data_IF_782007869828
#
_entry.id   IF_782007869828
#
_cell.length_a   1.000
_cell.length_b   1.000
_cell.length_c   1.000
_cell.angle_alpha   90.00
_cell.angle_beta   90.00
_cell.angle_gamma   90.00
#
_symmetry.space_group_name_H-M   'P 1'
#
loop_
_entity.id
_entity.type
_entity.pdbx_description
1 polymer ?
#
# COMPACT_ATOMS: atom_id res chain seq x y z
N UNK A 1 -32.53 18.49 -8.58
CA UNK A 1 -31.14 17.83 -8.25
C UNK A 1 -30.59 19.13 -7.63
N UNK A 2 -29.34 19.51 -6.67
CA UNK A 2 -28.69 20.21 -6.70
C UNK A 2 -27.31 20.25 -7.07
N UNK A 3 -27.61 21.14 -8.06
CA UNK A 3 -25.65 21.00 -9.01
C UNK A 3 -25.25 22.00 -8.83
N UNK A 4 -25.58 22.83 -7.84
CA UNK A 4 -24.96 24.52 -7.08
C UNK A 4 -25.33 24.55 -5.09
N UNK A 5 -24.24 24.67 -4.75
CA UNK A 5 -24.34 24.71 -3.27
C UNK A 5 -24.41 26.20 -3.20
N UNK A 6 -25.36 26.76 -2.78
CA UNK A 6 -25.33 28.06 -2.52
C UNK A 6 -25.02 28.94 -1.07
N UNK A 7 -23.39 29.29 -0.92
CA UNK A 7 -23.00 29.66 0.74
C UNK A 7 -23.33 31.35 0.46
N UNK A 8 -24.29 31.82 0.73
CA UNK A 8 -24.36 33.48 0.34
C UNK A 8 -24.29 33.85 -0.97
N UNK A 9 -23.14 34.92 -1.35
CA UNK A 9 -23.57 34.97 -2.76
C UNK A 9 -22.20 33.71 -3.72
N UNK A 10 -21.78 32.91 -2.96
CA UNK A 10 -20.63 32.45 -3.73
C UNK A 10 -21.68 30.55 -3.97
N UNK A 11 -21.83 30.38 -5.17
CA UNK A 11 -22.12 29.21 -5.53
C UNK A 11 -21.33 28.16 -5.97
N UNK A 12 -21.17 26.98 -5.19
CA UNK A 12 -20.17 26.29 -5.48
C UNK A 12 -20.56 24.91 -6.36
N UNK A 13 -19.66 24.76 -7.51
CA UNK A 13 -20.60 23.61 -8.18
C UNK A 13 -20.68 21.84 -7.40
N UNK A 14 -21.63 21.24 -7.05
CA UNK A 14 -21.85 20.39 -6.13
C UNK A 14 -20.70 19.08 -6.48
N UNK A 15 -21.12 18.53 -7.77
CA UNK A 15 -19.70 17.61 -8.34
C UNK A 15 -18.35 18.04 -7.73
N UNK A 16 -18.12 19.24 -8.34
CA UNK A 16 -16.63 19.00 -7.78
C UNK A 16 -16.21 19.74 -6.42
N UNK A 17 -16.96 19.93 -5.48
CA UNK A 17 -16.87 19.84 -4.17
C UNK A 17 -16.97 18.30 -3.99
N UNK A 18 -18.29 17.50 -4.08
CA UNK A 18 -17.83 16.10 -3.56
C UNK A 18 -16.58 15.55 -3.87
N UNK A 19 -16.32 15.70 -5.06
CA UNK A 19 -15.10 14.83 -5.36
C UNK A 19 -13.96 15.67 -5.11
N UNK A 20 -13.76 16.36 -4.41
CA UNK A 20 -12.56 17.43 -3.17
C UNK A 20 -12.67 17.11 -2.07
N UNK A 21 -13.81 16.83 -1.61
CA UNK A 21 -14.05 16.01 -0.24
C UNK A 21 -13.66 14.61 -0.41
N UNK A 22 -14.07 13.83 -1.22
CA UNK A 22 -13.77 12.48 -1.40
C UNK A 22 -12.11 12.43 -1.59
N UNK A 23 -11.48 13.06 -2.27
CA UNK A 23 -10.08 13.09 -2.20
C UNK A 23 -9.52 13.52 -0.79
N UNK A 24 -10.01 14.82 -0.38
CA UNK A 24 -9.29 15.16 1.18
C UNK A 24 -9.46 13.76 1.99
N UNK A 25 -10.96 13.09 2.45
CA UNK A 25 -11.35 12.20 3.25
C UNK A 25 -10.64 10.80 2.89
N UNK A 26 -9.89 10.74 1.94
CA UNK A 26 -9.32 9.74 0.73
C UNK A 26 -7.31 9.71 1.54
N UNK A 27 -7.42 10.78 1.20
CA UNK A 27 -5.60 11.31 1.84
C UNK A 27 -5.90 11.16 3.40
N UNK A 28 -6.71 11.28 4.34
CA UNK A 28 -6.87 11.27 5.63
C UNK A 28 -6.49 9.84 6.21
N UNK A 29 -7.43 9.11 5.38
CA UNK A 29 -7.73 7.67 5.79
C UNK A 29 -5.95 7.10 4.79
N UNK A 30 -5.83 7.50 4.17
CA UNK A 30 -4.30 6.71 3.07
C UNK A 30 -3.20 7.13 4.49
N UNK A 31 -3.45 8.40 4.44
CA UNK A 31 -2.28 8.61 5.54
C UNK A 31 -2.13 8.31 7.43
N UNK A 32 -3.37 7.45 7.70
CA UNK A 32 -4.12 6.77 8.73
C UNK A 32 -3.34 5.32 8.53
N UNK A 33 -3.62 4.99 7.59
CA UNK A 33 -2.80 3.74 7.52
C UNK A 33 -1.67 3.38 6.97
N UNK A 34 -1.01 4.59 6.14
CA UNK A 34 0.11 4.91 5.82
C UNK A 34 1.49 4.24 7.39
N UNK A 35 0.54 5.08 8.32
CA UNK A 35 1.17 5.21 9.61
C UNK A 35 1.61 3.47 10.30
N UNK A 36 0.30 2.93 10.09
CA UNK A 36 0.09 2.27 10.38
C UNK A 36 1.19 1.01 9.68
N UNK A 37 1.33 0.64 8.76
CA UNK A 37 1.80 -0.17 7.68
C UNK A 37 3.00 0.29 7.61
N UNK A 38 3.83 1.36 7.67
CA UNK A 38 4.96 2.17 7.75
C UNK A 38 5.49 1.89 6.36
N UNK A 39 4.62 2.41 5.37
CA UNK A 39 4.25 2.87 4.32
C UNK A 39 4.79 4.86 3.86
N UNK A 40 5.41 4.91 2.91
CA UNK A 40 5.75 6.71 2.79
C UNK A 40 4.55 7.07 2.23
N UNK A 41 3.81 7.77 3.55
CA UNK A 41 2.28 8.68 2.77
C UNK A 41 2.70 9.80 2.58
N UNK A 42 3.56 10.66 2.92
CA UNK A 42 4.03 11.91 2.11
C UNK A 42 4.13 11.79 0.07
N UNK A 43 5.32 10.58 0.47
CA UNK A 43 5.20 10.73 -0.91
C UNK A 43 4.50 10.34 -2.04
N UNK A 44 2.97 9.41 -1.05
CA UNK A 44 2.05 8.99 -1.96
C UNK A 44 1.23 9.51 -2.35
N UNK A 45 0.81 10.61 -1.45
CA UNK A 45 0.08 11.98 -1.37
C UNK A 45 0.45 13.03 -2.64
N UNK A 46 1.53 13.46 -2.44
CA UNK A 46 2.61 14.70 -3.04
C UNK A 46 2.11 13.89 -4.36
N UNK A 47 2.75 12.40 -4.59
CA UNK A 47 2.47 11.52 -6.05
C UNK A 47 0.83 11.69 -6.76
N UNK A 48 -0.05 11.67 -5.90
CA UNK A 48 -1.56 11.92 -6.14
C UNK A 48 -1.81 13.32 -6.34
N UNK A 49 -1.42 14.01 -5.51
CA UNK A 49 -1.47 15.53 -5.65
C UNK A 49 -0.99 16.06 -6.77
N UNK A 50 0.42 15.96 -7.73
CA UNK A 50 0.77 16.23 -8.82
C UNK A 50 0.11 15.42 -9.67
N UNK A 51 0.14 13.84 -9.60
CA UNK A 51 -0.62 13.76 -11.03
C UNK A 51 -2.51 14.28 -11.13
N UNK A 52 -3.00 14.79 -10.15
CA UNK A 52 -4.06 15.22 -10.25
C UNK A 52 -4.20 16.54 -11.13
N UNK A 53 -3.23 17.21 -10.68
CA UNK A 53 -2.55 18.68 -11.35
C UNK A 53 -2.24 18.35 -12.55
N UNK A 54 -1.03 17.63 -12.99
CA UNK A 54 -0.72 16.94 -14.19
C UNK A 54 -2.38 16.64 -15.34
N UNK A 55 -2.89 15.75 -14.48
CA UNK A 55 -3.91 15.47 -15.29
C UNK A 55 -5.25 16.79 -15.42
N UNK A 56 -5.45 17.67 -15.07
CA UNK A 56 -5.69 18.98 -15.38
C UNK A 56 -5.25 19.62 -16.33
N UNK A 57 -4.27 19.88 -16.13
CA UNK A 57 -2.98 20.43 -17.15
C UNK A 57 -3.08 19.37 -18.58
N UNK A 58 -3.09 18.55 -18.89
CA UNK A 58 -3.08 17.87 -19.36
C UNK A 58 -4.51 17.51 -20.22
N UNK A 59 -5.83 17.37 -19.20
CA UNK A 59 -7.01 17.34 -19.95
C UNK A 59 -7.04 19.24 -20.57
N UNK A 60 -6.86 19.87 -19.94
CA UNK A 60 -6.84 21.50 -21.37
C UNK A 60 -5.69 21.16 -22.22
N UNK A 61 -4.43 20.87 -22.11
CA UNK A 61 -3.67 20.53 -23.68
C UNK A 61 -4.58 19.53 -24.89
N UNK A 62 -5.13 18.68 -24.26
CA UNK A 62 -5.64 17.44 -24.84
C UNK A 62 -6.86 17.94 -25.96
N UNK A 63 -7.50 18.67 -25.12
CA UNK A 63 -8.60 19.99 -25.45
C UNK A 63 -8.35 21.01 -26.45
N UNK A 64 -7.20 21.71 -26.35
CA UNK A 64 -6.78 22.56 -27.12
C UNK A 64 -6.01 22.27 -27.99
N UNK A 65 -5.32 20.66 -28.34
CA UNK A 65 -5.11 19.93 -29.11
C UNK A 65 -6.08 19.33 -30.16
N UNK A 66 -7.14 19.02 -30.01
CA UNK A 66 -8.49 19.16 -30.58
C UNK A 66 -8.99 20.06 -31.20
N UNK A 67 -8.73 21.23 -30.90
CA UNK A 67 -9.43 22.66 -31.28
C UNK A 67 -8.47 23.90 -31.37
N UNK A 68 -7.59 23.22 -32.03
CA UNK A 68 -6.37 24.47 -32.41
C UNK A 68 -6.82 25.69 -32.82
N UNK A 69 -7.93 26.07 -33.45
CA UNK A 69 -8.19 27.47 -33.62
C UNK A 69 -8.56 28.32 -32.68
N UNK A 70 -9.31 27.72 -31.32
CA UNK A 70 -9.48 28.33 -29.94
C UNK A 70 -8.35 28.79 -29.11
N UNK A 71 -7.01 27.84 -30.05
CA UNK A 71 -5.80 28.86 -29.18
C UNK A 71 -5.38 29.49 -30.05
N UNK A 72 -5.18 29.55 -31.15
CA UNK A 72 -4.29 30.64 -31.97
C UNK A 72 -5.53 31.98 -32.02
N UNK A 73 -6.81 31.80 -31.54
CA UNK A 73 -7.46 32.95 -31.68
C UNK A 73 -7.49 33.92 -30.27
N UNK A 74 -7.08 33.26 -29.04
CA UNK A 74 -6.34 33.75 -28.04
C UNK A 74 -5.57 32.20 -27.09
N UNK A 75 -4.36 32.52 -26.74
CA UNK A 75 -3.49 31.93 -26.56
C UNK A 75 -3.66 31.72 -24.92
N UNK A 76 -4.51 32.34 -24.21
CA UNK A 76 -4.44 32.26 -22.80
C UNK A 76 -6.15 31.51 -22.46
N UNK A 77 -6.58 31.46 -23.43
CA UNK A 77 -7.44 29.96 -23.24
C UNK A 77 -7.10 28.74 -22.81
N UNK A 78 -5.22 28.65 -22.80
CA UNK A 78 -4.96 27.79 -22.23
C UNK A 78 -4.71 27.60 -20.07
N UNK A 79 -5.11 28.70 -19.71
CA UNK A 79 -5.15 29.07 -18.62
C UNK A 79 -6.61 28.83 -18.01
N UNK A 80 -7.53 28.96 -19.12
CA UNK A 80 -8.41 29.61 -18.60
C UNK A 80 -9.27 27.97 -17.42
N UNK A 81 -10.34 28.71 -16.30
CA UNK A 81 -10.60 27.81 -15.32
C UNK A 81 -12.24 27.07 -15.97
N UNK A 82 -12.35 27.42 -17.13
CA UNK A 82 -13.42 27.01 -17.57
C UNK A 82 -13.57 25.45 -17.65
N UNK A 83 -14.50 24.28 -16.89
CA UNK A 83 -14.27 23.00 -16.88
C UNK A 83 -14.65 22.10 -18.18
N UNK A 84 -15.30 22.78 -19.18
CA UNK A 84 -16.24 22.64 -20.24
C UNK A 84 -14.97 21.97 -21.16
N UNK A 85 -13.63 23.05 -20.90
CA UNK A 85 -12.37 22.80 -21.88
C UNK A 85 -11.69 22.05 -21.17
N UNK A 86 -12.03 20.62 -21.07
CA UNK A 86 -11.00 19.61 -20.75
C UNK A 86 -11.44 18.35 -21.19
N UNK A 87 -10.27 17.96 -21.57
CA UNK A 87 -10.39 16.22 -22.30
C UNK A 87 -10.85 15.73 -21.15
N UNK A 88 -11.36 14.63 -21.41
CA UNK A 88 -11.86 13.53 -20.27
C UNK A 88 -11.57 12.18 -20.49
N UNK A 89 -10.54 12.10 -21.84
CA UNK A 89 -9.29 10.97 -21.86
C UNK A 89 -7.32 11.17 -21.64
N UNK A 90 -7.44 12.61 -22.35
CA UNK A 90 -6.00 12.83 -21.76
C UNK A 90 -5.35 12.73 -20.43
N UNK A 91 -6.92 13.81 -19.84
CA UNK A 91 -6.07 14.17 -18.75
C UNK A 91 -5.48 13.03 -17.59
N UNK A 92 -6.78 11.70 -17.69
CA UNK A 92 -6.30 10.93 -16.34
C UNK A 92 -5.08 10.24 -17.15
N UNK A 93 -5.16 10.19 -18.39
CA UNK A 93 -3.79 9.58 -18.79
C UNK A 93 -2.47 10.01 -18.90
N UNK A 94 -2.32 11.42 -18.59
CA UNK A 94 -1.29 12.43 -18.45
C UNK A 94 -1.00 11.78 -16.79
N UNK A 95 -2.39 12.59 -15.77
CA UNK A 95 -2.46 12.26 -14.67
C UNK A 95 -1.60 10.92 -14.15
N UNK A 96 -1.69 9.61 -14.57
CA UNK A 96 -1.72 8.63 -13.94
C UNK A 96 0.01 8.27 -14.79
N UNK A 97 0.20 8.70 -15.84
CA UNK A 97 1.69 8.44 -15.83
C UNK A 97 2.65 9.29 -15.42
N UNK A 98 2.43 10.77 -14.88
CA UNK A 98 2.98 11.52 -14.04
C UNK A 98 3.09 10.74 -12.07
N UNK A 99 2.33 10.06 -11.88
CA UNK A 99 1.80 9.10 -10.60
C UNK A 99 2.93 7.88 -10.59
N UNK A 100 2.70 7.62 -11.67
CA UNK A 100 3.63 6.04 -12.32
C UNK A 100 4.92 6.87 -12.61
N UNK A 101 5.22 8.12 -12.62
CA UNK A 101 7.21 8.58 -12.82
C UNK A 101 7.56 8.66 -11.52
N UNK A 102 6.69 9.79 -10.83
CA UNK A 102 6.98 10.11 -9.48
C UNK A 102 7.08 8.67 -8.50
N UNK A 103 5.91 7.80 -8.27
CA UNK A 103 6.49 6.54 -7.83
C UNK A 103 7.74 5.75 -7.68
N UNK A 104 7.90 5.34 -9.53
CA UNK A 104 8.81 4.81 -9.74
C UNK A 104 10.42 6.01 -9.30
N UNK A 105 10.28 6.85 -9.21
CA UNK A 105 11.69 7.77 -9.05
C UNK A 105 11.94 7.44 -7.59
N UNK A 106 10.39 7.48 -6.72
CA UNK A 106 10.28 7.11 -5.42
C UNK A 106 10.86 5.77 -4.60
N UNK A 107 11.07 4.89 -5.46
CA UNK A 107 10.80 3.52 -5.46
C UNK A 107 10.03 2.94 -4.25
N UNK A 108 8.55 3.36 -4.60
CA UNK A 108 7.34 2.87 -3.80
C UNK A 108 7.18 1.53 -4.13
N UNK A 109 7.03 0.70 -3.52
CA UNK A 109 6.59 -0.23 -3.54
C UNK A 109 5.31 -0.78 -3.97
N UNK A 110 4.99 -1.45 -4.96
CA UNK A 110 3.33 -1.35 -6.11
C UNK A 110 2.36 -1.58 -4.60
N UNK A 111 3.08 -3.12 -4.52
CA UNK A 111 1.25 -3.09 -3.51
C UNK A 111 1.44 -2.72 -2.28
N UNK A 112 2.36 -2.57 -1.17
CA UNK A 112 1.73 -2.23 -0.43
C UNK A 112 1.29 -0.48 -0.78
N UNK A 113 1.83 -0.08 -1.68
CA UNK A 113 1.28 1.56 -2.11
C UNK A 113 -0.31 1.61 -2.50
N UNK A 114 -0.18 0.15 -3.27
CA UNK A 114 -1.61 0.18 -3.45
C UNK A 114 -3.11 -0.69 -2.58
N UNK A 115 -2.29 -0.91 -1.59
CA UNK A 115 -3.21 -1.14 -0.31
C UNK A 115 -3.44 -0.20 0.52
N UNK A 116 -2.33 0.66 0.71
CA UNK A 116 -2.51 2.06 1.54
C UNK A 116 -3.13 2.80 0.92
N UNK A 117 -3.16 2.87 -0.28
CA UNK A 117 -4.28 3.87 -1.24
C UNK A 117 -5.79 3.10 -1.05
N UNK A 118 -5.97 1.69 -1.17
CA UNK A 118 -7.18 1.45 -1.21
C UNK A 118 -8.42 2.68 -0.36
N UNK A 119 -8.33 2.66 0.90
CA UNK A 119 -9.48 4.01 0.81
C UNK A 119 -10.05 4.94 0.21
N UNK A 120 -8.72 5.07 -0.27
CA UNK A 120 -8.70 6.92 -1.26
C UNK A 120 -9.34 5.93 -2.42
N UNK A 121 -8.91 5.01 -3.03
CA UNK A 121 -9.91 4.66 -4.39
C UNK A 121 -11.52 4.41 -4.18
N UNK A 122 -11.96 3.35 -3.30
CA UNK A 122 -12.94 3.56 -2.75
C UNK A 122 -14.17 4.88 -2.27
N UNK A 123 -12.96 5.92 -1.63
CA UNK A 123 -14.14 6.83 -1.52
C UNK A 123 -14.25 7.69 -2.38
N UNK A 124 -12.94 7.82 -3.75
CA UNK A 124 -13.37 8.36 -4.89
C UNK A 124 -14.04 7.74 -5.49
N UNK A 125 -14.52 6.70 -5.56
CA UNK A 125 -15.71 5.80 -6.40
C UNK A 125 -16.69 6.26 -5.74
N UNK A 126 -17.06 5.99 -4.67
CA UNK A 126 -18.10 6.54 -3.62
C UNK A 126 -19.05 8.22 -4.64
N UNK A 127 -17.41 9.27 -4.37
CA UNK A 127 -17.72 10.44 -4.47
C UNK A 127 -18.29 10.67 -6.09
N UNK A 128 -17.77 9.94 -7.24
CA UNK A 128 -17.88 9.77 -8.59
C UNK A 128 -19.45 9.66 -8.45
N UNK A 129 -20.04 8.72 -8.00
CA UNK A 129 -21.67 8.09 -7.90
C UNK A 129 -22.16 9.80 -7.13
N UNK A 130 -21.78 10.29 -6.11
CA UNK A 130 -22.78 11.04 -5.58
C UNK A 130 -22.86 12.11 -6.31
N UNK A 131 -21.40 12.50 -6.46
CA UNK A 131 -21.57 13.56 -7.79
C UNK A 131 -22.43 13.55 -9.19
N UNK A 132 -22.52 12.80 -9.64
CA UNK A 132 -23.42 11.46 -10.38
C UNK A 132 -24.95 12.30 -10.36
N UNK A 133 -25.23 11.94 -8.67
CA UNK A 133 -26.17 11.99 -8.37
C UNK A 133 -26.78 13.61 -8.12
N UNK A 134 -25.79 13.97 -7.75
CA UNK A 134 -25.93 15.84 -7.15
C UNK A 134 -26.12 16.71 -8.99
N UNK A 135 -25.77 16.21 -9.86
CA UNK A 135 -25.96 16.78 -11.39
C UNK A 135 -27.09 16.01 -12.20
N UNK A 136 -27.73 14.42 -11.43
CA UNK A 136 -28.54 14.11 -12.29
C UNK A 136 -27.86 13.42 -13.83
N UNK A 137 -26.77 13.00 -13.49
CA UNK A 137 -25.86 12.54 -14.88
C UNK A 137 -25.92 10.70 -14.67
N UNK A 138 -25.94 10.42 -15.30
CA UNK A 138 -25.83 8.48 -15.01
C UNK A 138 -27.04 7.93 -14.82
N UNK A 139 -28.31 8.40 -15.03
CA UNK A 139 -29.16 7.82 -14.27
C UNK A 139 -29.61 6.48 -14.74
N UNK A 140 -30.88 5.79 -13.76
CA UNK A 140 -30.93 4.44 -14.13
C UNK A 140 -32.45 4.52 -15.75
N UNK A 141 -32.49 3.15 -15.71
CA UNK A 141 -34.31 2.93 -16.24
C UNK A 141 -35.00 3.46 -15.52
N UNK A 142 -36.34 3.40 -16.63
CA UNK A 142 -37.52 3.81 -15.45
C UNK A 142 -37.66 2.65 -14.60
N UNK A 143 -38.50 2.96 -13.51
CA UNK A 143 -39.20 1.68 -12.74
C UNK A 143 -40.33 2.84 -11.60
N UNK A 144 -40.84 1.41 -11.39
CA UNK A 144 -42.33 1.13 -10.55
C UNK A 144 -42.34 1.54 -8.93
N UNK A 145 -40.76 1.30 -8.68
CA UNK A 145 -40.32 0.95 -7.55
C UNK A 145 -40.29 1.97 -6.65
N UNK A 146 -40.63 1.99 -5.25
CA UNK A 146 -41.22 3.16 -4.52
C UNK A 146 -40.10 3.81 -3.96
N UNK A 147 -38.82 3.15 -4.02
CA UNK A 147 -37.73 4.77 -3.81
C UNK A 147 -36.89 4.83 -5.09
N UNK A 148 -38.01 5.05 -6.33
CA UNK A 148 -37.08 5.65 -7.40
C UNK A 148 -37.44 7.04 -7.51
N UNK A 149 -36.38 7.81 -7.96
CA UNK A 149 -36.15 9.12 -8.52
C UNK A 149 -36.88 9.71 -9.73
N UNK A 150 -38.00 10.79 -9.51
CA UNK A 150 -38.03 11.65 -10.56
C UNK A 150 -37.26 12.56 -10.80
N UNK A 151 -36.33 11.87 -12.37
CA UNK A 151 -35.47 12.71 -13.53
C UNK A 151 -35.85 12.50 -14.53
N UNK A 152 -36.12 13.74 -15.29
CA UNK A 152 -36.45 13.62 -16.71
C UNK A 152 -37.85 13.02 -16.75
N UNK A 153 -38.53 13.75 -16.95
CA UNK A 153 -40.15 13.10 -16.61
C UNK A 153 -40.25 11.88 -16.19
N UNK A 154 -39.41 10.94 -16.10
CA UNK A 154 -39.73 9.69 -15.56
C UNK A 154 -39.38 9.28 -14.17
N UNK A 155 -40.07 8.41 -13.46
CA UNK A 155 -39.56 7.78 -12.14
C UNK A 155 -38.54 6.21 -12.61
N UNK A 156 -37.29 6.95 -12.04
CA UNK A 156 -36.22 5.94 -12.62
C UNK A 156 -35.61 5.70 -11.36
N UNK A 157 -34.33 4.27 -11.56
CA UNK A 157 -33.56 3.84 -10.56
C UNK A 157 -32.65 4.89 -10.02
N UNK A 158 -32.46 5.35 -9.07
CA UNK A 158 -31.65 5.92 -8.29
C UNK A 158 -30.06 5.10 -8.07
N UNK A 159 -29.47 4.25 -9.60
CA UNK A 159 -28.31 3.49 -9.35
C UNK A 159 -27.17 4.53 -8.97
N UNK A 160 -27.19 5.64 -9.14
CA UNK A 160 -26.07 6.27 -8.37
C UNK A 160 -25.91 5.98 -6.54
N UNK A 161 -27.07 5.98 -5.86
CA UNK A 161 -27.31 6.14 -5.13
C UNK A 161 -27.05 4.33 -4.46
N UNK A 162 -27.31 3.56 -5.36
CA UNK A 162 -27.30 2.03 -5.13
C UNK A 162 -25.80 1.78 -4.58
N UNK A 163 -24.68 2.38 -6.19
CA UNK A 163 -23.42 1.60 -6.31
C UNK A 163 -22.53 2.63 -4.94
N UNK A 164 -23.16 4.08 -4.77
CA UNK A 164 -23.06 4.69 -3.19
C UNK A 164 -23.32 4.05 -2.04
N UNK A 165 -23.75 3.29 -1.76
CA UNK A 165 -24.84 2.58 -0.75
C UNK A 165 -23.72 0.74 -0.86
N UNK A 166 -23.84 0.72 -1.69
CA UNK A 166 -22.46 -0.94 -1.96
C UNK A 166 -21.28 -0.66 -1.78
N UNK A 167 -20.42 0.90 -2.43
CA UNK A 167 -19.02 1.34 -1.90
C UNK A 167 -18.89 1.65 -1.05
N UNK A 168 -20.09 2.31 0.04
CA UNK A 168 -20.56 2.27 1.54
C UNK A 168 -19.77 0.93 2.39
N UNK A 169 -21.07 0.29 1.84
CA UNK A 169 -20.81 -1.34 2.69
C UNK A 169 -19.39 -1.97 2.09
N UNK A 170 -18.86 -1.70 1.19
CA UNK A 170 -17.63 -2.28 0.80
C UNK A 170 -16.25 -1.72 1.64
N UNK A 171 -16.36 -0.27 1.71
CA UNK A 171 -15.40 0.44 2.97
C UNK A 171 -15.50 0.05 3.89
N UNK A 172 -16.98 -0.11 4.25
CA UNK A 172 -16.90 -0.49 6.04
C UNK A 172 -16.50 -1.85 6.38
N UNK A 173 -16.86 -2.79 5.66
CA UNK A 173 -16.40 -4.20 5.78
C UNK A 173 -14.68 -4.26 5.16
N UNK A 174 -13.77 -3.64 4.62
CA UNK A 174 -12.47 -2.93 4.56
C UNK A 174 -12.21 -2.57 6.23
N UNK A 175 -12.90 -1.40 6.55
CA UNK A 175 -12.57 -1.12 8.06
C UNK A 175 -12.62 -2.04 8.98
N UNK A 176 -13.94 -2.83 9.17
CA UNK A 176 -13.92 -4.10 10.25
C UNK A 176 -12.76 -4.71 9.79
N UNK A 177 -12.51 -5.57 8.63
CA UNK A 177 -11.67 -6.51 8.00
C UNK A 177 -9.80 -5.80 9.06
N UNK A 178 -9.43 -4.75 8.28
CA UNK A 178 -8.11 -3.90 8.80
C UNK A 178 -8.43 -3.44 10.29
N UNK A 179 -9.15 -4.01 11.09
CA UNK A 179 -9.36 -3.21 12.69
C UNK A 179 -9.19 -1.77 12.31
N UNK A 180 -9.94 -0.64 11.43
CA UNK A 180 -9.95 0.33 11.78
C UNK A 180 -8.49 1.01 10.84
N UNK A 181 -8.41 0.38 9.65
CA UNK A 181 -6.77 0.59 9.14
C UNK A 181 -5.56 0.31 9.68
N UNK A 182 -5.32 -0.03 11.23
CA UNK A 182 -4.13 -0.94 11.54
C UNK A 182 -3.43 -1.84 11.12
N UNK A 183 -4.35 -2.90 10.25
CA UNK A 183 -3.65 -3.99 9.49
C UNK A 183 -4.01 -3.64 8.08
N UNK A 184 -3.17 -4.67 7.10
CA UNK A 184 -3.75 -5.03 6.09
C UNK A 184 -4.91 -5.92 5.74
N UNK A 185 -5.23 -6.83 7.05
CA UNK A 185 -6.19 -8.03 7.22
C UNK A 185 -5.55 -9.02 6.70
N UNK A 186 -4.64 -9.31 5.59
CA UNK A 186 -4.15 -10.47 5.04
C UNK A 186 -2.66 -10.50 5.18
N UNK A 187 -2.07 -11.64 5.35
CA UNK A 187 -0.65 -11.74 5.32
C UNK A 187 0.54 -11.29 3.93
N UNK A 188 -0.45 -11.11 2.93
CA UNK A 188 0.24 -10.85 2.07
C UNK A 188 -0.03 -9.16 1.27
N UNK A 189 0.63 -8.55 0.73
CA UNK A 189 0.52 -7.05 0.23
C UNK A 189 0.02 -7.19 -0.66
N UNK A 190 -1.12 -6.13 -1.36
CA UNK A 190 -1.83 -6.47 -2.60
C UNK A 190 -3.06 -6.99 -3.23
N UNK A 191 -3.36 -8.32 -1.69
CA UNK A 191 -4.93 -8.85 -1.56
C UNK A 191 -5.88 -7.68 -1.45
N UNK A 192 -5.66 -6.67 -0.47
CA UNK A 192 -6.55 -5.69 0.08
C UNK A 192 -6.55 -5.00 -1.26
N UNK A 193 -6.21 -4.60 -2.13
CA UNK A 193 -6.02 -3.62 -2.83
C UNK A 193 -6.81 -4.51 -4.03
N UNK A 194 -6.64 -5.86 -4.44
CA UNK A 194 -7.30 -6.16 -5.34
C UNK A 194 -8.86 -6.80 -5.00
N UNK A 195 -8.84 -7.25 -3.27
CA UNK A 195 -10.17 -7.63 -2.89
C UNK A 195 -11.10 -5.76 -3.29
N UNK A 196 -10.77 -4.89 -2.89
CA UNK A 196 -11.56 -3.84 -3.22
C UNK A 196 -11.39 -3.91 -4.83
N UNK A 197 -11.14 -3.88 -5.34
CA UNK A 197 -11.18 -3.80 -6.97
C UNK A 197 -12.26 -4.59 -7.46
N UNK A 198 -12.06 -5.94 -7.26
CA UNK A 198 -13.39 -6.76 -7.47
C UNK A 198 -14.58 -6.50 -6.79
N UNK A 199 -15.03 -5.43 -5.55
CA UNK A 199 -15.93 -5.06 -5.16
C UNK A 199 -16.04 -4.50 -6.26
N UNK A 200 -15.11 -3.21 -6.33
CA UNK A 200 -15.84 -1.85 -7.49
C UNK A 200 -16.20 -2.54 -8.73
N UNK A 201 -15.89 -4.02 -9.46
CA UNK A 201 -16.11 -4.39 -10.61
C UNK A 201 -17.41 -4.96 -10.15
N UNK A 202 -17.78 -5.75 -9.21
CA UNK A 202 -19.10 -6.34 -8.94
C UNK A 202 -19.98 -5.81 -9.02
N UNK A 203 -20.03 -4.59 -8.09
CA UNK A 203 -20.90 -3.37 -8.13
C UNK A 203 -20.95 -2.82 -9.11
N UNK A 204 -19.98 -2.42 -10.14
CA UNK A 204 -20.55 -2.05 -11.43
C UNK A 204 -21.31 -3.03 -12.13
N UNK A 205 -21.16 -3.99 -12.04
CA UNK A 205 -21.31 -4.97 -13.50
C UNK A 205 -23.37 -4.91 -12.58
N UNK A 206 -23.51 -5.12 -11.58
CA UNK A 206 -24.48 -4.97 -10.64
C UNK A 206 -25.49 -3.66 -11.56
N UNK A 207 -24.58 -2.34 -11.13
CA UNK A 207 -25.47 -1.19 -10.86
C UNK A 207 -25.75 -0.99 -12.60
N UNK A 208 -24.70 -1.34 -13.45
CA UNK A 208 -24.50 -1.32 -14.93
C UNK A 208 -26.27 -2.22 -15.36
N UNK A 209 -26.44 -3.16 -14.23
CA UNK A 209 -28.14 -3.85 -14.97
C UNK A 209 -29.11 -2.78 -15.21
N UNK A 210 -29.00 -1.48 -14.24
CA UNK A 210 -30.71 -0.65 -14.25
C UNK A 210 -29.94 0.92 -14.75
N UNK A 211 -28.61 0.86 -15.14
CA UNK A 211 -28.27 2.40 -16.32
C UNK A 211 -28.83 2.09 -17.28
N UNK A 212 -29.63 4.15 -17.34
CA UNK A 212 -30.34 3.88 -18.79
C UNK A 212 -29.16 3.83 -19.58
N UNK A 213 -28.53 4.76 -19.88
CA UNK A 213 -27.11 5.46 -20.64
C UNK A 213 -25.72 4.05 -20.70
N UNK A 214 -26.02 4.15 -21.95
CA UNK A 214 -25.08 2.64 -22.70
C UNK A 214 -24.40 3.26 -23.47
N UNK A 215 -23.02 3.04 -23.31
CA UNK A 215 -21.57 3.16 -24.24
C UNK A 215 -21.28 1.72 -24.70
N UNK A 216 -21.68 1.56 -25.98
CA UNK A 216 -21.79 0.28 -26.68
C UNK A 216 -20.45 0.30 -27.86
N UNK A 217 -20.42 -0.91 -27.78
CA UNK A 217 -19.23 -1.72 -28.53
C UNK A 217 -19.49 -2.79 -28.82
N UNK A 218 -20.05 -2.30 -30.39
CA UNK A 218 -20.62 -3.45 -30.81
C UNK A 218 -22.35 -3.81 -30.32
N UNK A 219 -22.57 -4.95 -29.65
CA UNK A 219 -23.75 -5.66 -28.81
C UNK A 219 -23.31 -5.10 -26.84
N UNK A 220 -22.13 -4.79 -26.81
CA UNK A 220 -21.56 -4.77 -25.30
C UNK A 220 -21.59 -3.74 -24.80
N UNK A 221 -21.99 -3.39 -23.41
CA UNK A 221 -22.01 -2.02 -22.69
C UNK A 221 -19.95 -2.17 -22.45
N UNK A 222 -19.39 -1.03 -23.19
CA UNK A 222 -18.06 -1.25 -22.95
C UNK A 222 -17.77 -1.04 -21.20
N UNK A 223 -18.86 -0.05 -20.43
CA UNK A 223 -18.21 0.33 -18.61
C UNK A 223 -18.90 -1.61 -17.94
N UNK A 224 -19.50 -2.50 -18.82
CA UNK A 224 -19.69 -3.73 -18.31
C UNK A 224 -18.39 -4.87 -18.80
N UNK A 225 -17.87 -4.68 -19.81
CA UNK A 225 -16.98 -5.48 -20.12
C UNK A 225 -15.52 -4.40 -19.33
N UNK A 226 -15.62 -3.44 -19.21
CA UNK A 226 -14.65 -2.79 -18.36
C UNK A 226 -14.34 -3.42 -16.70
N UNK A 227 -15.45 -3.50 -16.48
CA UNK A 227 -15.65 -4.41 -15.06
C UNK A 227 -15.66 -5.97 -14.67
N UNK A 228 -15.96 -6.15 -16.11
CA UNK A 228 -15.50 -7.96 -16.09
C UNK A 228 -14.27 -8.14 -16.32
N UNK A 229 -13.29 -7.18 -16.92
CA UNK A 229 -11.80 -7.43 -17.28
C UNK A 229 -11.17 -7.26 -15.90
N UNK A 230 -11.72 -6.42 -15.30
CA UNK A 230 -11.14 -5.30 -14.15
C UNK A 230 -11.93 -6.70 -12.67
N UNK A 231 -12.70 -7.17 -12.95
CA UNK A 231 -13.18 -8.71 -11.80
C UNK A 231 -11.75 -9.67 -12.18
N UNK A 232 -11.64 -10.36 -13.06
CA UNK A 232 -10.86 -11.14 -13.81
C UNK A 232 -9.39 -10.97 -13.38
N UNK A 233 -9.29 -9.71 -13.76
CA UNK A 233 -7.57 -9.53 -13.50
C UNK A 233 -7.50 -9.62 -11.81
N UNK A 234 -8.29 -8.73 -10.77
CA UNK A 234 -8.42 -8.72 -9.36
C UNK A 234 -8.66 -9.97 -9.00
N UNK A 235 -9.22 -11.22 -9.41
CA UNK A 235 -9.44 -12.39 -9.02
C UNK A 235 -8.35 -13.35 -9.12
N UNK A 236 -7.62 -13.09 -10.85
CA UNK A 236 -6.50 -13.64 -10.73
C UNK A 236 -5.51 -13.76 -10.00
N UNK A 237 -5.27 -11.94 -9.64
CA UNK A 237 -4.34 -11.88 -8.64
C UNK A 237 -4.49 -11.81 -7.25
N UNK A 238 -5.62 -12.04 -6.75
CA UNK A 238 -6.23 -12.70 -5.24
C UNK A 238 -5.64 -14.06 -5.43
N UNK A 239 -6.11 -14.83 -6.48
CA UNK A 239 -5.64 -16.36 -6.81
C UNK A 239 -3.79 -16.40 -6.52
N UNK A 240 -3.01 -16.38 -6.98
CA UNK A 240 -1.68 -16.11 -7.16
C UNK A 240 -1.30 -15.36 -5.90
N UNK A 241 -1.92 -14.92 -5.82
CA UNK A 241 -1.44 -14.39 -4.04
C UNK A 241 -1.89 -15.16 -3.01
N UNK A 242 -3.16 -15.96 -2.74
CA UNK A 242 -3.48 -16.95 -1.92
C UNK A 242 -2.43 -18.61 -2.21
N UNK A 243 -2.35 -18.26 -3.57
CA UNK A 243 -1.64 -19.55 -4.03
C UNK A 243 -0.10 -19.63 -4.95
N UNK A 244 0.52 -18.60 -3.62
CA UNK A 244 1.86 -18.61 -4.29
C UNK A 244 2.24 -20.42 -5.14
N UNK A 245 3.35 -20.34 -5.80
CA UNK A 245 4.39 -21.08 -6.73
C UNK A 245 4.97 -21.63 -5.04
N UNK A 246 5.47 -22.89 -4.64
CA UNK A 246 6.39 -23.28 -4.00
C UNK A 246 7.19 -22.93 -4.09
N UNK A 247 8.00 -22.03 -4.01
CA UNK A 247 9.07 -20.97 -4.27
C UNK A 247 9.36 -20.56 -2.92
N UNK A 248 10.63 -21.10 -2.75
CA UNK A 248 11.42 -20.15 -0.99
C UNK A 248 11.33 -19.11 -1.15
N UNK A 249 11.12 -18.56 -0.56
CA UNK A 249 11.03 -17.06 0.21
C UNK A 249 11.79 -16.69 0.70
N UNK A 250 12.78 -15.57 0.26
CA UNK A 250 13.45 -15.07 1.18
C UNK A 250 13.33 -14.12 2.66
N UNK A 251 13.69 -14.61 3.73
CA UNK A 251 13.52 -13.63 4.81
C UNK A 251 15.04 -13.27 5.08
N UNK A 252 15.05 -12.34 6.25
CA UNK A 252 16.11 -11.65 6.61
C UNK A 252 15.71 -11.64 8.24
N UNK A 253 16.39 -12.55 9.03
CA UNK A 253 16.60 -12.63 10.56
C UNK A 253 17.45 -12.13 11.15
N UNK A 254 17.09 -11.16 12.39
CA UNK A 254 18.18 -10.94 13.39
C UNK A 254 18.59 -12.12 14.39
N UNK A 255 19.75 -12.25 14.66
CA UNK A 255 20.55 -12.77 16.06
C UNK A 255 20.90 -12.08 17.04
N UNK A 256 20.28 -11.93 18.29
CA UNK A 256 20.66 -11.40 19.13
C UNK A 256 21.13 -12.31 20.32
N UNK A 257 22.48 -12.15 21.36
CA UNK A 257 22.83 -12.97 22.85
C UNK A 257 23.46 -11.94 23.49
N UNK A 258 23.55 -12.44 24.85
CA UNK A 258 24.22 -11.81 25.91
C UNK A 258 25.01 -12.75 26.83
N UNK A 259 24.48 -14.09 26.54
CA UNK A 259 24.81 -14.79 27.19
C UNK A 259 25.58 -16.19 26.76
N UNK A 260 26.86 -16.43 26.89
CA UNK A 260 28.01 -16.84 25.91
C UNK A 260 27.84 -16.44 24.33
N UNK A 261 27.78 -15.58 23.83
CA UNK A 261 27.14 -15.46 22.55
C UNK A 261 27.70 -15.98 21.37
N UNK A 262 28.98 -15.66 22.06
CA UNK A 262 30.28 -16.96 20.34
C UNK A 262 29.68 -18.51 20.34
N UNK A 263 29.90 -19.46 21.60
CA UNK A 263 28.70 -20.89 22.25
C UNK A 263 27.51 -20.25 21.26
N UNK A 264 26.46 -19.52 21.31
CA UNK A 264 25.14 -19.72 21.66
C UNK A 264 25.21 -19.48 19.64
N UNK A 265 26.13 -18.41 18.90
CA UNK A 265 25.62 -18.04 17.36
C UNK A 265 26.22 -19.16 16.77
N UNK A 266 27.28 -20.18 17.20
CA UNK A 266 27.90 -21.09 16.21
C UNK A 266 26.81 -22.46 16.54
N UNK A 267 26.24 -22.68 17.43
CA UNK A 267 25.23 -23.41 17.86
C UNK A 267 24.41 -22.72 16.83
N UNK A 268 23.74 -21.83 16.92
CA UNK A 268 22.37 -21.54 16.39
C UNK A 268 22.73 -21.58 14.83
N UNK A 269 23.44 -21.30 13.91
CA UNK A 269 24.23 -21.14 12.60
C UNK A 269 24.10 -22.72 12.45
N UNK A 270 24.58 -23.37 12.67
CA UNK A 270 24.16 -24.82 12.87
C UNK A 270 23.08 -25.50 12.47
N UNK A 271 22.37 -25.39 13.20
CA UNK A 271 20.54 -25.21 13.51
C UNK A 271 19.96 -25.25 12.29
N UNK A 272 20.32 -23.74 11.76
CA UNK A 272 19.52 -23.10 11.26
C UNK A 272 20.22 -23.67 9.52
N UNK A 273 21.56 -23.25 9.32
CA UNK A 273 21.95 -24.17 8.10
C UNK A 273 21.24 -25.88 7.49
N UNK A 274 21.39 -26.30 9.06
CA UNK A 274 20.72 -27.85 8.69
C UNK A 274 18.91 -27.58 8.09
N UNK A 275 18.26 -26.42 8.49
CA UNK A 275 17.14 -26.36 7.80
C UNK A 275 16.37 -25.52 7.17
N UNK A 276 17.51 -24.67 7.41
CA UNK A 276 17.32 -23.41 5.68
C UNK A 276 18.81 -23.17 5.04
N UNK A 277 18.37 -22.57 3.90
CA UNK A 277 19.47 -22.16 3.22
C UNK A 277 19.78 -20.89 3.85
N UNK A 278 21.07 -20.74 4.55
CA UNK A 278 21.42 -19.39 4.46
C UNK A 278 22.14 -18.65 3.50
N UNK A 279 22.16 -17.67 2.54
CA UNK A 279 22.23 -16.90 1.61
C UNK A 279 23.36 -16.21 1.75
N UNK A 280 23.35 -15.76 2.69
CA UNK A 280 23.90 -14.02 3.06
C UNK A 280 24.63 -13.97 5.11
N UNK A 281 25.63 -13.80 5.48
CA UNK A 281 25.52 -13.47 6.71
C UNK A 281 26.28 -12.10 7.21
N UNK A 282 26.22 -11.24 7.96
CA UNK A 282 27.06 -10.11 8.61
C UNK A 282 28.09 -10.62 9.00
N UNK A 283 28.47 -9.47 9.67
CA UNK A 283 29.36 -9.42 10.56
C UNK A 283 28.87 -9.56 11.96
N UNK A 284 29.91 -9.93 13.23
CA UNK A 284 29.18 -9.27 14.08
C UNK A 284 29.09 -8.04 14.90
N UNK A 285 28.46 -7.97 15.45
CA UNK A 285 28.69 -6.53 16.42
C UNK A 285 28.08 -6.74 17.60
N UNK A 286 29.00 -6.20 18.64
CA UNK A 286 28.87 -5.44 19.69
C UNK A 286 27.74 -4.13 19.78
N UNK A 287 27.17 -4.52 20.61
CA UNK A 287 25.87 -3.37 21.11
C UNK A 287 25.57 -3.26 22.81
N UNK A 288 25.51 -2.36 23.22
CA UNK A 288 25.14 -1.69 25.03
C UNK A 288 23.70 -2.54 24.79
N UNK A 289 23.28 -2.73 25.58
CA UNK A 289 21.52 -2.46 25.74
C UNK A 289 21.04 -1.49 25.67
N UNK A 290 20.09 -1.52 24.54
CA UNK A 290 18.70 -0.77 24.20
C UNK A 290 18.84 0.55 24.88
N UNK A 291 18.05 -0.68 26.04
CA UNK A 291 17.08 0.28 26.98
C UNK A 291 18.31 0.35 28.64
N UNK A 292 19.45 0.62 28.04
CA UNK A 292 20.20 1.19 29.07
C UNK A 292 20.21 0.54 30.49
N UNK A 293 20.07 -0.91 30.65
CA UNK A 293 19.45 -1.02 31.83
C UNK A 293 21.14 -1.31 32.64
N UNK A 294 21.30 -1.27 34.14
CA UNK A 294 21.96 -1.20 34.96
C UNK A 294 22.73 -2.86 34.60
N UNK A 295 23.97 -2.98 35.34
CA UNK A 295 24.36 -4.76 34.99
C UNK A 295 24.01 -5.35 34.11
N UNK A 296 23.11 -5.17 32.85
CA UNK A 296 23.68 -5.83 31.40
C UNK A 296 24.57 -5.97 31.30
N UNK A 297 25.22 -6.92 30.44
CA UNK A 297 26.26 -7.44 29.77
C UNK A 297 25.79 -6.80 27.93
N UNK A 298 27.07 -6.43 27.25
CA UNK A 298 26.68 -5.93 26.08
C UNK A 298 26.18 -7.63 25.09
N UNK A 299 25.48 -6.90 24.32
CA UNK A 299 25.08 -8.08 22.78
C UNK A 299 25.78 -8.27 21.95
N UNK A 300 25.90 -9.34 21.55
CA UNK A 300 26.33 -9.51 20.27
C UNK A 300 25.06 -9.86 18.92
N UNK A 301 25.19 -8.87 18.21
CA UNK A 301 24.25 -8.95 17.25
C UNK A 301 24.57 -9.41 16.00
N UNK A 302 23.65 -10.13 14.76
CA UNK A 302 23.95 -10.48 13.42
C UNK A 302 22.84 -10.43 12.61
N UNK A 303 22.64 -10.33 11.44
CA UNK A 303 22.03 -10.93 10.63
C UNK A 303 21.98 -11.92 9.85
N UNK A 304 21.19 -12.43 9.73
CA UNK A 304 21.39 -13.77 8.34
C UNK A 304 20.34 -13.20 7.33
N UNK A 305 20.39 -13.49 5.76
CA UNK A 305 19.14 -13.79 4.79
C UNK A 305 18.96 -15.04 4.49
N UNK A 306 18.14 -15.30 5.08
CA UNK A 306 17.36 -17.43 4.63
C UNK A 306 16.91 -17.42 3.50
N UNK A 307 16.69 -18.64 3.13
CA UNK A 307 15.73 -19.19 1.99
C UNK A 307 15.04 -20.57 3.03
N UNK A 308 13.46 -19.97 2.84
CA UNK A 308 12.79 -21.17 3.59
C UNK A 308 11.50 -21.04 2.90
N UNK A 309 11.16 -22.69 2.71
CA UNK A 309 9.53 -23.06 2.09
C UNK A 309 8.68 -22.79 3.36
N UNK A 310 8.55 -22.47 4.33
CA UNK A 310 8.02 -22.41 5.37
C UNK A 310 6.97 -20.98 5.45
N UNK A 311 5.50 -21.59 5.87
CA UNK A 311 4.78 -20.14 6.07
C UNK A 311 5.25 -19.23 6.98
N UNK A 312 5.12 -17.76 6.96
CA UNK A 312 5.13 -16.93 7.95
C UNK A 312 5.09 -17.40 9.41
N UNK A 313 4.08 -18.19 9.94
CA UNK A 313 3.60 -18.92 11.18
C UNK A 313 4.73 -19.70 11.74
N UNK A 314 4.73 -20.99 10.27
CA UNK A 314 6.03 -22.16 10.55
C UNK A 314 6.92 -21.26 10.75
N UNK A 315 7.88 -20.66 10.40
CA UNK A 315 8.75 -19.89 10.29
C UNK A 315 8.91 -19.30 11.69
N UNK A 316 8.05 -18.61 12.09
CA UNK A 316 7.86 -17.88 13.53
C UNK A 316 7.67 -19.25 14.52
N UNK A 317 6.97 -20.50 14.50
CA UNK A 317 6.91 -21.34 15.32
C UNK A 317 8.51 -21.99 15.17
N UNK A 318 9.17 -22.34 14.47
CA UNK A 318 10.31 -22.80 14.03
C UNK A 318 11.36 -22.22 14.98
N UNK A 319 11.74 -20.73 14.35
CA UNK A 319 12.86 -19.90 15.00
C UNK A 319 12.45 -19.93 16.84
N UNK A 320 11.25 -19.56 16.85
CA UNK A 320 11.22 -19.87 18.74
C UNK A 320 11.38 -21.42 19.07
N UNK A 321 11.45 -22.70 18.43
CA UNK A 321 11.70 -23.80 18.69
C UNK A 321 13.35 -23.87 18.99
N UNK A 322 14.02 -23.53 18.10
CA UNK A 322 15.39 -22.93 17.64
C UNK A 322 15.86 -22.28 19.49
N UNK A 323 15.34 -20.91 19.83
CA UNK A 323 15.53 -19.94 20.86
C UNK A 323 15.47 -21.31 21.80
N UNK A 324 14.27 -21.88 22.26
CA UNK A 324 14.05 -22.36 23.52
C UNK A 324 15.20 -23.87 23.45
N UNK A 325 15.18 -24.39 22.43
CA UNK A 325 16.51 -25.42 22.37
C UNK A 325 17.76 -24.91 22.57
N UNK A 326 18.08 -23.51 22.68
CA UNK A 326 19.39 -22.69 22.93
C UNK A 326 19.59 -22.34 24.15
N UNK A 327 18.26 -22.67 25.26
CA UNK A 327 18.42 -22.04 26.33
C UNK A 327 17.50 -19.95 26.64
N UNK A 328 16.67 -20.12 25.61
CA UNK A 328 16.03 -18.88 25.62
C UNK A 328 14.89 -18.99 26.76
N UNK A 329 14.94 -18.73 28.09
CA UNK A 329 13.95 -18.37 28.63
C UNK A 329 12.94 -17.20 28.30
N UNK A 330 11.45 -17.39 28.31
CA UNK A 330 10.67 -16.30 27.80
C UNK A 330 10.20 -14.96 28.97
N UNK A 331 10.38 -13.97 28.67
CA UNK A 331 10.35 -12.71 29.41
C UNK A 331 11.31 -12.28 30.22
N UNK A 332 12.24 -13.24 30.15
CA UNK A 332 13.68 -12.50 31.03
C UNK A 332 14.41 -11.79 29.59
N UNK A 333 14.91 -10.27 29.66
CA UNK A 333 15.39 -9.50 28.84
C UNK A 333 16.81 -8.76 29.33
N UNK A 334 17.39 -9.18 30.27
CA UNK A 334 18.47 -8.70 30.59
C UNK A 334 19.51 -10.42 30.54
N UNK A 335 19.21 -11.61 30.26
CA UNK A 335 20.13 -12.56 30.07
C UNK A 335 18.97 -13.17 28.70
N UNK A 336 19.83 -13.42 27.90
CA UNK A 336 19.32 -13.46 26.71
C UNK A 336 19.87 -14.78 25.92
N UNK A 337 19.94 -15.96 26.15
CA UNK A 337 20.90 -17.06 25.50
C UNK A 337 20.55 -16.61 24.09
N UNK A 338 19.20 -16.64 23.67
CA UNK A 338 19.78 -16.62 21.54
C UNK A 338 18.18 -15.56 21.51
N UNK A 339 18.06 -14.51 20.85
CA UNK A 339 17.25 -14.25 20.36
C UNK A 339 16.75 -14.28 18.89
N UNK A 340 16.34 -14.27 17.85
CA UNK A 340 15.89 -15.31 16.88
C UNK A 340 14.57 -14.07 15.95
N UNK A 341 14.61 -12.92 15.45
CA UNK A 341 13.49 -11.86 15.10
C UNK A 341 13.63 -11.74 13.75
N UNK A 342 12.01 -11.77 13.18
CA UNK A 342 12.26 -12.09 11.66
C UNK A 342 12.04 -10.62 11.74
N UNK A 343 13.30 -9.81 10.66
CA UNK A 343 13.00 -8.32 10.04
C UNK A 343 12.41 -8.09 8.63
N UNK A 344 12.48 -9.39 7.69
CA UNK A 344 11.59 -8.96 6.62
C UNK A 344 11.22 -10.96 6.13
N UNK A 345 10.07 -11.17 5.77
CA UNK A 345 9.35 -12.16 5.08
C UNK A 345 9.07 -11.62 3.22
N UNK A 346 9.79 -12.12 2.49
CA UNK A 346 9.63 -11.86 0.88
C UNK A 346 9.80 -10.45 0.58
N UNK A 347 8.79 -9.46 -0.22
CA UNK A 347 8.22 -8.22 -0.27
C UNK A 347 6.93 -8.36 0.42
N UNK A 348 6.77 -9.20 1.30
CA UNK A 348 5.07 -8.81 1.99
C UNK A 348 4.99 -7.65 3.55
N UNK A 349 3.98 -7.25 3.37
CA UNK A 349 4.32 -5.82 4.66
C UNK A 349 2.41 -6.23 5.32
N UNK A 350 2.50 -6.76 6.46
CA UNK A 350 1.49 -6.83 6.93
C UNK A 350 1.53 -6.92 8.47
N UNK A 351 0.19 -6.84 9.28
CA UNK A 351 0.50 -6.94 10.48
C UNK A 351 -0.47 -8.31 11.45
N UNK A 352 0.32 -9.28 12.12
CA UNK A 352 0.00 -10.96 12.58
C UNK A 352 -0.08 -11.11 13.74
N UNK A 353 -0.90 -11.31 14.72
CA UNK A 353 -0.24 -12.19 15.70
C UNK A 353 1.08 -11.39 16.85
N UNK A 354 0.81 -9.87 16.75
CA UNK A 354 1.50 -8.93 17.63
C UNK A 354 3.25 -9.10 16.47
N UNK A 355 3.44 -9.71 15.07
CA UNK A 355 4.50 -9.37 14.62
C UNK A 355 4.08 -8.77 13.12
N UNK A 356 5.02 -7.14 13.23
CA UNK A 356 4.64 -6.41 11.60
C UNK A 356 5.67 -6.95 11.29
N UNK A 357 5.47 -6.94 9.78
CA UNK A 357 6.78 -7.31 9.24
C UNK A 357 6.26 -6.32 7.39
N UNK A 358 7.62 -5.75 7.43
CA UNK A 358 8.81 -5.59 8.22
C UNK A 358 8.82 -5.30 9.34
N UNK A 359 9.81 -5.16 9.84
CA UNK A 359 10.02 -5.13 11.62
C UNK A 359 10.48 -3.86 11.42
N UNK A 360 9.39 -3.01 12.31
CA UNK A 360 9.84 -1.28 12.54
C UNK A 360 10.97 -1.12 12.64
N UNK A 361 11.31 -1.98 14.02
CA UNK A 361 13.20 -1.58 14.83
C UNK A 361 14.24 -1.96 13.38
N UNK A 362 13.60 -2.06 12.03
CA UNK A 362 14.73 -1.54 11.00
C UNK A 362 14.95 0.16 10.95
N UNK A 363 13.87 0.68 10.81
CA UNK A 363 13.62 2.05 11.19
C UNK A 363 13.86 2.93 12.29
N UNK A 364 14.58 1.88 13.58
CA UNK A 364 14.90 2.71 14.94
C UNK A 364 15.90 2.12 15.77
N UNK A 365 16.56 1.02 15.05
CA UNK A 365 17.88 0.41 15.79
C UNK A 365 18.85 0.13 15.17
N UNK A 366 20.22 0.45 15.34
CA UNK A 366 21.25 0.89 14.61
C UNK A 366 21.94 -0.65 14.10
N UNK A 367 21.42 -1.28 15.32
CA UNK A 367 22.15 -2.52 15.43
C UNK A 367 21.59 -4.25 14.74
N UNK A 368 20.80 -3.35 13.88
CA UNK A 368 19.91 -4.09 13.14
C UNK A 368 20.33 -3.93 11.65
N UNK A 369 20.10 -2.34 11.21
CA UNK A 369 20.17 -1.91 10.41
C UNK A 369 21.31 -1.66 9.86
N UNK A 370 22.96 -1.36 10.78
CA UNK A 370 24.07 -1.48 10.21
C UNK A 370 25.00 -3.29 9.70
N UNK A 371 24.68 -4.00 10.50
CA UNK A 371 24.94 -5.14 9.59
C UNK A 371 23.88 -5.84 8.30
N UNK A 372 23.34 -5.24 8.04
CA UNK A 372 21.82 -5.17 6.96
C UNK A 372 22.73 -4.36 6.15
N UNK A 373 23.40 -3.25 6.65
CA UNK A 373 23.61 -2.40 5.15
C UNK A 373 24.78 -2.96 4.98
N UNK A 374 25.59 -3.47 5.50
CA UNK A 374 27.01 -4.02 5.27
C UNK A 374 26.64 -5.51 4.81
N UNK A 375 25.51 -6.70 4.53
CA UNK A 375 25.16 -7.05 3.77
C UNK A 375 24.76 -6.66 1.85
N UNK A 376 23.74 -5.98 2.49
CA UNK A 376 23.42 -5.54 1.68
C UNK A 376 22.76 -3.92 1.23
N UNK A 377 23.49 -2.83 1.23
CA UNK A 377 23.43 -1.65 0.99
C UNK A 377 22.04 -0.96 0.39
N UNK A 378 21.92 -1.57 -0.91
CA UNK A 378 20.76 -1.28 -1.86
C UNK A 378 19.77 -1.90 -1.60
N UNK A 379 19.38 -2.89 -0.51
CA UNK A 379 17.95 -3.86 -0.22
C UNK A 379 17.18 -2.47 0.14
N UNK A 380 16.25 -2.37 -0.07
CA UNK A 380 14.86 -1.93 -0.14
C UNK A 380 13.93 -2.29 0.74
N UNK A 381 13.15 -1.39 1.59
CA UNK A 381 12.78 -1.70 2.91
C UNK A 381 11.23 -1.75 2.04
N UNK A 382 10.78 -3.12 2.22
CA UNK A 382 9.27 -3.94 1.41
C UNK A 382 7.48 -2.67 1.70
N UNK A 383 8.06 -2.01 2.79
CA UNK A 383 7.00 -1.17 2.61
C UNK A 383 7.33 0.28 2.13
N UNK A 384 8.20 0.73 2.65
CA UNK A 384 8.36 2.50 2.17
C UNK A 384 9.32 2.64 0.70
N UNK A 385 10.10 1.17 0.62
CA UNK A 385 11.44 1.66 -1.08
C UNK A 385 12.75 2.05 -0.88
N UNK A 386 12.61 3.15 0.75
CA UNK A 386 13.83 3.54 1.41
C UNK A 386 15.11 2.59 1.09
N UNK A 387 16.17 2.68 0.71
CA UNK A 387 17.40 1.54 0.63
C UNK A 387 17.82 1.62 2.31
N UNK A 388 18.02 0.26 2.79
CA UNK A 388 19.11 0.53 4.00
C UNK A 388 20.00 1.09 4.25
N UNK A 389 20.49 1.99 3.33
CA UNK A 389 21.95 2.63 3.63
C UNK A 389 21.35 3.90 3.70
N UNK A 390 20.45 3.92 2.84
CA UNK A 390 19.58 5.27 3.05
C UNK A 390 18.40 5.32 5.01
N UNK A 391 18.19 4.41 5.25
CA UNK A 391 17.81 4.05 6.80
C UNK A 391 19.15 4.59 7.61
N UNK A 392 19.88 3.66 7.59
CA UNK A 392 21.56 4.11 8.46
C UNK A 392 21.83 5.33 8.25
N UNK A 393 21.58 5.82 6.87
CA UNK A 393 22.10 7.78 6.99
C UNK A 393 21.05 8.55 8.36
N UNK A 394 19.91 7.98 8.24
CA UNK A 394 18.68 8.75 8.63
C UNK A 394 18.38 8.47 9.80
N UNK A 395 18.72 7.28 10.64
CA UNK A 395 18.39 6.45 12.19
C UNK A 395 18.99 7.64 12.90
N UNK A 396 18.24 7.99 14.11
CA UNK A 396 18.39 8.74 14.85
C UNK A 396 19.16 8.05 16.37
N UNK A 397 18.85 6.69 16.69
CA UNK A 397 19.52 5.83 17.25
C UNK A 397 21.01 6.51 17.64
N UNK A 398 21.54 6.78 19.01
CA UNK A 398 23.09 6.85 19.12
C UNK A 398 23.48 6.22 20.01
N UNK A 399 23.43 4.27 19.64
CA UNK A 399 24.12 3.62 20.39
C UNK A 399 25.50 3.14 19.63
N UNK A 400 26.09 2.89 20.19
CA UNK A 400 27.47 2.34 20.00
C UNK A 400 27.52 1.06 19.82
N UNK A 401 28.02 1.00 17.99
CA UNK A 401 28.40 -0.48 17.49
C UNK A 401 29.77 -0.70 17.28
N UNK A 402 30.11 -1.72 17.35
CA UNK A 402 31.87 -2.19 17.43
C UNK A 402 31.58 -3.44 16.47
N UNK A 403 32.36 -3.45 15.15
CA UNK A 403 31.98 -4.80 14.71
C UNK A 403 33.57 -5.74 15.13
N UNK A 404 33.07 -7.01 16.04
CA UNK A 404 33.94 -7.77 16.00
C UNK A 404 34.67 -8.77 15.41
N UNK A 405 34.05 -9.09 14.31
CA UNK A 405 34.38 -10.05 13.16
C UNK A 405 34.05 -10.00 11.98
N UNK A 406 35.04 -9.72 11.02
CA UNK A 406 34.45 -9.68 9.83
C UNK A 406 34.32 -10.80 9.01
N UNK A 407 33.35 -10.77 7.55
CA UNK A 407 32.91 -12.35 7.07
C UNK A 407 33.50 -11.97 5.52
N UNK A 408 33.37 -13.22 5.04
CA UNK A 408 33.93 -13.16 3.31
C UNK A 408 32.61 -13.04 2.56
N UNK A 409 31.92 -11.93 2.66
CA UNK A 409 30.36 -11.81 2.45
C UNK A 409 30.54 -12.73 0.44
N UNK A 410 31.43 -13.01 0.17
CA UNK A 410 31.22 -13.60 -1.44
C UNK A 410 30.88 -12.62 -2.64
N UNK A 411 30.69 -11.60 -2.12
CA UNK A 411 30.89 -10.20 -3.20
C UNK A 411 32.63 -9.88 -3.47
N UNK A 412 33.55 -10.13 -4.58
CA UNK A 412 34.34 -9.91 -5.36
C UNK A 412 34.12 -8.58 -6.16
N UNK A 413 34.26 -7.66 -5.98
CA UNK A 413 34.16 -6.46 -6.39
C UNK A 413 34.02 -6.32 -8.08
#
# INVERSE_FOLDING_TARGET
MFPMINIGPLAIQAAGFILLLSLFLGFYLTGKFSTNLGTHAEAIENGVLIGVIAGILGARLGFMLKNPSLLLNNPLNLLSLTPSMLDRSFGPLIGILAIIILAQKKHLPLWPTLDTMTPLFLLLYMGVHLANYANGNAYGTPTGLPWGISLWNATRHPVQVYAFLLGAALLLGLLIHTKMLKTTGFMRSGVLFNAAMAGIAMITLFTRAFTAEKRLLGRFDVYQLSAFALLLGALTLLYKRAYPDKQRISAIISMGSNVEPQVKFSQAEKILSEQFRIRRRSSIYQTEDVNQRPGVQPFLNRVLEIETALSFPELVTQLKAIEKQLGRIQGEKTRVALDLDILTYGDDVFFRADHHIPSPDLLKYRYLVMPLAEMSPDFRHPANGISIQEILYKITDQAQIIRINEVENGIKG
#
